data_IF_945500067773
#
_entry.id   IF_945500067773
#
_cell.length_a   1.000
_cell.length_b   1.000
_cell.length_c   1.000
_cell.angle_alpha   90.00
_cell.angle_beta   90.00
_cell.angle_gamma   90.00
#
_symmetry.space_group_name_H-M   'P 1'
#
loop_
_entity.id
_entity.type
_entity.pdbx_description
1 polymer ?
#
# COMPACT_ATOMS: atom_id res chain seq x y z
N UNK A 1 -8.16 -10.79 2.10
CA UNK A 1 -9.47 -10.09 1.99
C UNK A 1 -8.97 -9.12 1.66
N UNK A 2 -9.19 -8.19 0.91
CA UNK A 2 -8.99 -6.39 -0.15
C UNK A 2 -9.13 -5.36 1.09
N UNK A 3 -8.22 -4.66 1.05
CA UNK A 3 -7.61 -3.68 1.87
C UNK A 3 -9.10 -2.82 1.95
N UNK A 4 -9.58 -2.35 0.77
CA UNK A 4 -11.11 -1.80 0.79
C UNK A 4 -12.13 -2.19 2.17
N UNK A 5 -12.18 -3.80 1.55
CA UNK A 5 -13.49 -4.58 2.25
C UNK A 5 -12.76 -4.15 3.75
N UNK A 6 -11.91 -4.23 4.30
CA UNK A 6 -11.28 -4.68 5.33
C UNK A 6 -11.66 -2.77 6.16
N UNK A 7 -11.22 -2.16 5.63
CA UNK A 7 -11.56 -0.50 5.50
C UNK A 7 -13.01 -0.61 5.97
N UNK A 8 -14.13 -1.19 5.07
CA UNK A 8 -15.54 -0.71 5.00
C UNK A 8 -15.77 -1.40 6.48
N UNK A 9 -15.93 -2.47 6.35
CA UNK A 9 -16.06 -3.36 7.50
C UNK A 9 -15.53 -2.58 9.19
N UNK A 10 -14.33 -1.85 9.28
CA UNK A 10 -13.87 -1.03 9.99
C UNK A 10 -14.91 0.08 10.53
N UNK A 11 -15.26 0.59 9.13
CA UNK A 11 -15.59 2.34 9.47
C UNK A 11 -17.09 1.58 9.68
N UNK A 12 -18.19 0.84 9.38
CA UNK A 12 -19.19 0.42 9.77
C UNK A 12 -19.33 -0.16 11.42
N UNK A 13 -18.45 -0.92 12.06
CA UNK A 13 -18.26 -1.15 13.15
C UNK A 13 -17.71 0.49 14.00
N UNK A 14 -17.37 1.12 13.66
CA UNK A 14 -16.80 2.67 14.10
C UNK A 14 -17.85 3.63 14.23
N UNK A 15 -18.98 3.73 13.29
CA UNK A 15 -19.91 4.26 12.80
C UNK A 15 -20.76 4.94 13.94
N UNK A 16 -21.05 4.61 15.09
CA UNK A 16 -21.91 4.77 16.66
C UNK A 16 -20.63 5.78 17.17
N UNK A 17 -19.46 5.49 17.07
CA UNK A 17 -18.57 6.71 18.06
C UNK A 17 -17.60 7.46 16.74
N UNK A 18 -17.96 7.52 15.60
CA UNK A 18 -17.31 8.78 14.64
C UNK A 18 -17.21 9.98 15.50
N UNK A 19 -18.45 10.70 15.70
CA UNK A 19 -18.42 12.02 16.17
C UNK A 19 -17.38 11.88 17.01
N UNK A 20 -16.82 10.98 18.31
CA UNK A 20 -16.07 11.16 18.82
C UNK A 20 -14.40 10.74 18.13
N UNK A 21 -14.52 10.63 17.46
CA UNK A 21 -12.95 9.70 16.68
C UNK A 21 -13.10 11.13 15.56
N UNK A 22 -13.64 11.86 15.06
CA UNK A 22 -13.21 12.66 13.84
C UNK A 22 -12.24 13.25 13.66
N UNK A 23 -12.10 13.95 15.06
CA UNK A 23 -10.69 15.11 15.65
C UNK A 23 -9.80 14.75 15.87
N UNK A 24 -9.86 13.05 16.19
CA UNK A 24 -8.09 12.16 16.28
C UNK A 24 -7.11 12.51 15.17
N UNK A 25 -5.89 12.45 15.40
CA UNK A 25 -4.84 12.74 14.32
C UNK A 25 -4.75 11.32 13.63
N UNK A 26 -4.36 10.19 14.32
CA UNK A 26 -4.60 8.55 13.93
C UNK A 26 -4.88 8.43 12.51
N UNK A 27 -6.59 9.05 12.41
CA UNK A 27 -7.17 8.66 10.70
C UNK A 27 -6.36 9.32 9.62
N UNK A 28 -5.80 10.63 10.29
CA UNK A 28 -5.18 11.78 9.00
C UNK A 28 -3.81 11.33 8.75
N UNK A 29 -3.04 10.91 10.03
CA UNK A 29 -1.56 10.14 9.55
C UNK A 29 -2.05 9.27 8.74
N UNK A 30 -3.01 7.96 9.18
CA UNK A 30 -3.01 6.96 8.04
C UNK A 30 -3.33 7.31 6.99
N UNK A 31 -3.98 8.09 6.52
CA UNK A 31 -4.44 8.61 5.27
C UNK A 31 -3.52 9.52 4.43
N UNK A 32 -2.59 9.91 5.05
CA UNK A 32 -1.58 10.78 4.53
C UNK A 32 -0.32 9.33 4.03
N UNK A 33 0.01 8.23 5.05
CA UNK A 33 0.59 7.14 5.02
C UNK A 33 0.05 6.61 3.17
N UNK A 34 -1.28 6.29 3.17
CA UNK A 34 -1.70 5.50 2.48
C UNK A 34 -2.01 6.77 0.90
N UNK A 35 -1.74 8.02 0.82
CA UNK A 35 -1.95 8.88 -0.12
C UNK A 35 -0.15 9.01 -0.74
N UNK A 36 0.37 8.54 0.08
CA UNK A 36 2.04 9.05 -0.04
C UNK A 36 2.80 7.36 -0.82
N UNK A 37 2.05 6.30 -0.31
CA UNK A 37 2.11 5.61 -0.93
C UNK A 37 1.55 4.67 -2.32
N UNK A 38 0.54 5.59 -2.60
CA UNK A 38 0.16 6.11 -4.20
C UNK A 38 0.36 6.95 -4.47
N UNK A 39 1.37 7.95 -4.25
CA UNK A 39 1.65 8.81 -5.10
C UNK A 39 2.97 8.22 -5.60
N UNK A 40 4.00 7.36 -4.39
CA UNK A 40 5.14 6.76 -4.50
C UNK A 40 4.95 5.79 -6.33
N UNK A 41 4.16 4.76 -6.03
CA UNK A 41 3.84 4.12 -7.09
C UNK A 41 3.21 4.67 -8.65
N UNK A 42 2.61 5.73 -8.48
CA UNK A 42 2.55 6.78 -9.32
C UNK A 42 3.71 7.10 -10.37
N UNK A 43 4.23 7.68 -9.02
CA UNK A 43 5.65 8.09 -9.43
C UNK A 43 6.92 7.04 -10.15
N UNK A 44 6.67 5.96 -9.50
CA UNK A 44 7.32 5.09 -10.53
C UNK A 44 6.48 4.09 -11.48
N UNK A 45 5.43 4.48 -11.71
CA UNK A 45 4.71 3.81 -13.09
C UNK A 45 5.03 5.00 -14.23
N UNK A 46 5.20 6.23 -13.60
CA UNK A 46 5.26 7.25 -14.57
C UNK A 46 7.28 7.34 -15.09
N UNK A 47 7.85 7.25 -14.24
CA UNK A 47 9.71 6.72 -14.29
C UNK A 47 9.21 5.83 -15.34
N UNK A 48 8.37 4.02 -15.12
CA UNK A 48 8.24 3.31 -16.01
C UNK A 48 8.09 3.28 -17.38
N UNK A 49 6.82 4.39 -17.52
CA UNK A 49 6.29 4.75 -19.37
C UNK A 49 7.59 5.63 -20.15
N UNK A 50 8.48 6.81 -19.06
CA UNK A 50 9.54 7.10 -19.49
C UNK A 50 10.71 6.15 -20.15
N UNK A 51 11.02 5.38 -19.76
CA UNK A 51 11.87 4.45 -19.78
C UNK A 51 13.19 4.41 -18.73
N UNK A 52 12.63 5.15 -17.76
CA UNK A 52 13.71 4.68 -16.60
C UNK A 52 13.82 3.74 -15.70
N UNK A 53 14.74 3.71 -14.96
CA UNK A 53 15.21 2.29 -14.53
C UNK A 53 14.27 2.39 -12.08
N UNK A 54 12.71 1.77 -12.93
CA UNK A 54 11.81 1.51 -11.62
C UNK A 54 12.37 1.07 -10.58
N UNK A 55 13.30 0.03 -10.15
CA UNK A 55 14.24 -0.51 -9.44
C UNK A 55 14.52 0.60 -8.31
N UNK A 56 15.02 1.69 -9.32
CA UNK A 56 15.05 2.88 -8.06
C UNK A 56 14.28 3.94 -7.46
N UNK A 57 12.75 3.51 -7.66
CA UNK A 57 11.43 4.07 -6.85
C UNK A 57 11.30 3.01 -5.91
N UNK A 58 11.57 1.59 -6.17
CA UNK A 58 11.30 0.53 -5.18
C UNK A 58 11.46 0.87 -3.42
N UNK A 59 12.61 1.67 -3.21
CA UNK A 59 12.90 2.02 -1.74
C UNK A 59 11.75 2.86 -1.33
N UNK A 60 11.50 3.68 -2.09
CA UNK A 60 10.66 4.73 -1.73
C UNK A 60 9.26 4.32 -1.46
N UNK A 61 8.44 3.54 -2.58
CA UNK A 61 7.69 2.41 -2.20
C UNK A 61 7.27 2.07 -1.36
N UNK A 62 8.33 0.96 -0.85
CA UNK A 62 8.15 0.22 -0.21
C UNK A 62 8.75 0.83 1.40
N UNK A 63 9.32 2.16 1.93
CA UNK A 63 9.34 2.63 2.59
C UNK A 63 7.84 3.17 3.32
N UNK A 64 7.49 4.03 2.69
CA UNK A 64 5.77 4.75 2.29
C UNK A 64 4.34 3.40 2.26
N UNK A 65 4.55 1.83 2.65
CA UNK A 65 4.22 1.29 2.61
C UNK A 65 4.61 0.35 4.00
N UNK A 66 5.51 0.57 4.92
CA UNK A 66 6.10 0.51 5.95
C UNK A 66 5.21 0.87 7.34
N UNK A 67 3.93 0.40 8.17
CA UNK A 67 3.88 0.55 9.03
C UNK A 67 4.11 2.15 9.73
N UNK A 68 3.59 3.64 9.99
CA UNK A 68 4.31 4.65 10.50
C UNK A 68 4.83 4.30 12.07
N UNK A 69 6.17 4.35 12.11
CA UNK A 69 5.93 3.66 13.38
C UNK A 69 5.39 4.36 14.57
N UNK A 70 4.62 5.48 14.74
CA UNK A 70 3.93 6.52 15.86
C UNK A 70 2.32 5.18 15.49
N UNK A 71 1.93 5.22 14.28
CA UNK A 71 0.50 3.89 14.29
C UNK A 71 1.06 2.78 14.82
N UNK A 72 1.72 2.37 14.39
CA UNK A 72 2.55 1.12 15.08
C UNK A 72 2.86 0.65 16.79
N UNK A 73 3.53 1.62 17.00
CA UNK A 73 3.30 2.09 18.54
C UNK A 73 1.71 2.15 19.47
N UNK A 74 0.87 3.02 18.86
CA UNK A 74 -0.10 3.56 19.21
C UNK A 74 -0.77 2.21 19.21
N UNK A 75 -0.80 1.23 17.95
CA UNK A 75 -1.67 0.11 18.09
C UNK A 75 -1.05 -0.91 19.01
N UNK A 76 0.38 -1.32 19.06
CA UNK A 76 0.41 -1.79 20.13
C UNK A 76 -0.18 -1.69 21.46
N UNK A 77 0.36 -0.64 22.16
CA UNK A 77 -0.14 -0.11 23.05
C UNK A 77 -1.84 -0.42 23.36
N UNK A 78 -2.48 -0.14 22.53
CA UNK A 78 -4.21 -0.69 21.72
C UNK A 78 -4.45 -2.14 22.02
N UNK A 79 -3.71 -2.79 21.60
CA UNK A 79 -4.13 -4.17 21.48
C UNK A 79 -4.51 -4.79 22.79
N UNK A 80 -3.63 -4.52 23.67
CA UNK A 80 -3.78 -5.35 24.99
C UNK A 80 -5.11 -4.74 25.55
N UNK A 81 -5.12 -3.14 25.63
CA UNK A 81 -6.66 -2.56 26.09
C UNK A 81 -7.86 -3.33 25.47
N UNK A 82 -7.62 -3.55 24.01
CA UNK A 82 -8.98 -3.76 23.40
C UNK A 82 -9.06 -5.55 23.47
N UNK A 83 -7.72 -6.42 23.76
CA UNK A 83 -7.81 -7.91 24.13
C UNK A 83 -8.73 -8.11 25.61
N UNK A 84 -8.16 -7.44 26.58
CA UNK A 84 -8.76 -7.44 27.97
C UNK A 84 -10.51 -6.43 28.06
N UNK A 85 -10.88 -6.37 26.71
CA UNK A 85 -11.97 -5.69 27.04
C UNK A 85 -12.26 -3.94 27.69
N UNK A 86 -11.06 -3.60 28.06
CA UNK A 86 -11.33 -2.28 28.07
C UNK A 86 -10.57 -0.99 27.65
N UNK A 87 -10.72 -1.37 26.10
CA UNK A 87 -9.83 -0.77 24.60
C UNK A 87 -11.42 0.59 24.59
N UNK A 88 -10.79 1.61 24.65
CA UNK A 88 -11.78 2.94 23.85
C UNK A 88 -12.18 2.71 22.45
N UNK A 89 -13.10 3.47 22.07
CA UNK A 89 -13.36 3.68 20.41
C UNK A 89 -12.07 3.66 19.98
N UNK A 90 -11.06 4.68 20.26
CA UNK A 90 -9.93 4.92 19.42
C UNK A 90 -9.16 3.99 19.24
N UNK A 91 -8.49 3.02 20.59
CA UNK A 91 -8.08 1.54 20.53
C UNK A 91 -8.58 0.95 19.47
N UNK A 92 -9.83 0.34 19.35
CA UNK A 92 -10.50 0.22 18.13
C UNK A 92 -10.03 0.54 17.18
N UNK A 93 -10.22 1.55 16.74
CA UNK A 93 -10.11 2.17 15.47
C UNK A 93 -8.70 1.78 15.10
N UNK A 94 -7.23 2.31 15.62
CA UNK A 94 -5.95 2.29 15.37
C UNK A 94 -5.79 0.80 15.39
N UNK A 95 -6.10 -0.45 16.07
CA UNK A 95 -5.61 -1.47 15.94
C UNK A 95 -6.57 -1.96 14.82
N UNK A 96 -7.60 -1.63 14.00
CA UNK A 96 -8.07 -1.46 12.83
C UNK A 96 -7.80 -1.37 11.47
N UNK A 97 -7.07 0.18 11.71
CA UNK A 97 -6.37 0.47 10.90
C UNK A 97 -4.99 0.00 10.61
N UNK A 98 -4.04 -0.36 11.40
CA UNK A 98 -3.27 -1.36 11.32
C UNK A 98 -3.18 -2.61 9.98
N UNK A 99 -4.54 -3.54 11.04
CA UNK A 99 -4.90 -4.28 10.07
C UNK A 99 -5.43 -4.33 8.69
N UNK A 100 -5.75 -2.81 8.21
CA UNK A 100 -5.91 -2.27 6.87
C UNK A 100 -4.49 -2.61 6.34
N UNK A 101 -3.61 -1.48 6.79
CA UNK A 101 -2.27 -1.68 6.56
C UNK A 101 -1.85 -2.62 6.00
N UNK A 102 -1.89 -3.56 7.13
CA UNK A 102 -0.81 -4.94 6.96
C UNK A 102 -1.84 -5.52 5.61
N UNK A 103 -2.47 -5.38 5.32
CA UNK A 103 -2.95 -5.74 3.76
C UNK A 103 -2.86 -5.39 2.83
N UNK A 104 -2.71 -4.00 2.78
CA UNK A 104 -2.08 -2.84 1.76
C UNK A 104 -0.93 -3.13 1.80
N UNK A 105 0.01 -3.55 2.56
CA UNK A 105 1.30 -4.14 2.81
C UNK A 105 1.64 -5.28 1.80
N UNK A 106 0.71 -6.33 2.72
CA UNK A 106 0.57 -7.60 1.69
C UNK A 106 0.58 -7.73 0.41
N UNK A 107 -0.56 -7.01 -0.36
CA UNK A 107 -1.17 -6.76 -1.81
C UNK A 107 0.50 -5.91 -2.67
N UNK A 108 1.40 -5.01 -1.43
CA UNK A 108 2.38 -4.66 -2.18
C UNK A 108 3.51 -5.04 -2.36
N UNK A 109 4.13 -6.40 -1.85
CA UNK A 109 4.97 -7.57 -1.80
C UNK A 109 4.82 -8.06 -3.43
N UNK A 110 3.91 -8.32 -4.48
CA UNK A 110 3.57 -8.97 -5.36
C UNK A 110 4.63 -8.01 -6.38
N UNK A 111 3.57 -6.92 -6.14
CA UNK A 111 4.02 -6.05 -7.73
C UNK A 111 6.45 -5.57 -7.34
N UNK A 112 5.72 -5.45 -6.56
CA UNK A 112 7.79 -5.01 -5.90
C UNK A 112 8.89 -6.54 -6.29
N UNK A 113 8.11 -7.63 -5.63
CA UNK A 113 8.75 -8.66 -6.16
C UNK A 113 9.14 -8.88 -7.84
N UNK A 114 7.83 -8.36 -8.51
CA UNK A 114 8.06 -8.54 -10.18
C UNK A 114 8.63 -7.28 -10.46
N UNK A 115 8.81 -6.11 -10.23
CA UNK A 115 9.62 -5.58 -10.43
C UNK A 115 11.23 -5.69 -10.20
N UNK A 116 11.74 -6.11 -8.70
CA UNK A 116 13.09 -6.69 -8.89
C UNK A 116 13.33 -7.55 -10.02
N UNK A 117 12.42 -8.74 -10.19
CA UNK A 117 12.42 -9.69 -11.14
C UNK A 117 12.64 -9.11 -12.55
N UNK A 118 11.98 -8.14 -12.69
CA UNK A 118 12.24 -7.81 -14.24
C UNK A 118 13.93 -6.58 -13.95
N UNK A 119 14.19 -6.53 -13.33
CA UNK A 119 15.59 -5.57 -13.22
C UNK A 119 17.01 -7.00 -13.06
N UNK A 120 16.62 -8.20 -12.21
CA UNK A 120 17.23 -9.48 -13.01
C UNK A 120 17.76 -9.55 -13.94
N UNK A 121 16.04 -9.52 -14.96
CA UNK A 121 16.27 -9.97 -16.47
C UNK A 121 16.76 -8.94 -17.29
N UNK A 122 16.65 -7.44 -16.74
CA UNK A 122 17.69 -6.77 -17.78
C UNK A 122 19.08 -7.16 -17.41
N UNK A 123 19.99 -7.00 -16.27
CA UNK A 123 20.46 -7.50 -15.48
C UNK A 123 21.71 -8.46 -16.35
N UNK A 124 20.82 -9.27 -16.40
CA UNK A 124 21.17 -10.56 -17.37
C UNK A 124 20.68 -10.72 -19.01
N UNK A 125 20.18 -9.94 -19.51
CA UNK A 125 20.41 -9.75 -20.31
C UNK A 125 21.69 -8.68 -21.41
N UNK A 126 22.09 -7.53 -20.48
CA UNK A 126 23.66 -6.80 -20.46
C UNK A 126 24.58 -7.68 -20.31
N UNK A 127 24.55 -9.29 -19.89
CA UNK A 127 25.90 -9.96 -19.75
C UNK A 127 26.26 -10.19 -21.16
N UNK A 128 27.76 -9.85 -20.80
CA UNK A 128 28.48 -10.45 -22.38
C UNK A 128 28.64 -12.10 -22.71
N UNK A 129 27.78 -13.02 -22.16
CA UNK A 129 27.85 -14.20 -22.03
C UNK A 129 27.08 -14.82 -23.18
N UNK A 130 25.95 -14.23 -23.70
CA UNK A 130 24.68 -14.47 -24.41
C UNK A 130 24.63 -14.12 -25.87
N UNK A 131 24.85 -14.73 -26.43
CA UNK A 131 24.28 -14.99 -28.29
C UNK A 131 23.37 -13.45 -28.36
N UNK A 132 23.33 -12.69 -29.18
CA UNK A 132 22.33 -11.90 -29.72
C UNK A 132 20.64 -12.41 -29.92
N UNK A 133 20.35 -13.72 -29.94
CA UNK A 133 19.14 -13.78 -30.19
C UNK A 133 18.70 -14.17 -28.37
N UNK A 134 19.37 -14.76 -27.76
CA UNK A 134 18.92 -15.19 -26.51
C UNK A 134 19.47 -13.87 -25.39
N UNK A 135 19.54 -12.81 -26.33
CA UNK A 135 19.30 -11.36 -25.23
C UNK A 135 17.94 -10.93 -25.51
N UNK A 136 17.49 -11.30 -26.89
CA UNK A 136 16.37 -10.48 -27.67
C UNK A 136 15.36 -11.01 -26.67
N UNK A 137 15.41 -12.03 -26.34
CA UNK A 137 14.27 -13.41 -25.73
C UNK A 137 14.24 -12.96 -24.47
N UNK A 138 15.32 -12.50 -23.71
CA UNK A 138 15.16 -12.17 -22.01
C UNK A 138 14.24 -10.35 -21.76
N UNK A 139 14.61 -10.17 -23.14
CA UNK A 139 14.22 -8.38 -22.96
C UNK A 139 12.59 -8.55 -23.39
N UNK A 140 12.38 -9.47 -24.06
CA UNK A 140 10.74 -9.66 -24.13
C UNK A 140 10.38 -10.35 -23.23
N UNK A 141 10.39 -11.20 -22.31
CA UNK A 141 10.13 -11.52 -20.85
C UNK A 141 10.12 -10.93 -19.70
N UNK A 142 11.37 -9.75 -19.99
CA UNK A 142 11.51 -8.43 -19.28
C UNK A 142 10.23 -7.74 -19.18
N UNK A 143 10.07 -7.42 -20.48
CA UNK A 143 8.68 -6.09 -20.70
C UNK A 143 7.39 -7.06 -20.66
N UNK A 144 7.24 -8.31 -21.04
CA UNK A 144 5.95 -9.10 -20.48
C UNK A 144 5.82 -9.19 -18.71
N UNK A 145 7.01 -9.00 -18.61
CA UNK A 145 7.42 -8.80 -17.10
C UNK A 145 6.60 -7.77 -16.25
N UNK A 146 6.77 -6.66 -16.76
CA UNK A 146 6.71 -4.82 -16.16
C UNK A 146 4.99 -4.92 -16.89
N UNK A 147 4.64 -5.58 -18.25
CA UNK A 147 2.76 -5.71 -18.05
C UNK A 147 2.23 -6.16 -17.00
N UNK A 148 2.60 -7.22 -16.92
CA UNK A 148 2.23 -7.72 -15.35
C UNK A 148 2.12 -7.10 -14.57
N UNK A 149 3.27 -6.32 -14.58
CA UNK A 149 3.95 -5.59 -12.98
C UNK A 149 2.61 -4.24 -12.85
N UNK A 150 2.32 -3.84 -14.17
CA UNK A 150 1.51 -2.52 -14.25
C UNK A 150 -0.09 -2.91 -13.87
N UNK A 151 -0.08 -4.34 -14.05
CA UNK A 151 -1.80 -4.57 -13.83
C UNK A 151 -1.83 -4.38 -12.34
N UNK A 152 -1.00 -5.59 -11.82
CA UNK A 152 -0.66 -5.66 -10.11
C UNK A 152 -0.77 -4.20 -9.43
N UNK A 153 0.47 -3.28 -9.92
CA UNK A 153 0.05 -2.30 -9.57
C UNK A 153 -0.80 -1.19 -9.49
N UNK A 154 -1.95 -1.53 -10.67
CA UNK A 154 -3.17 -0.75 -11.01
C UNK A 154 -4.40 -1.08 -10.17
N UNK A 155 -4.32 -2.44 -9.92
CA UNK A 155 -4.81 -3.32 -8.92
C UNK A 155 -4.74 -2.57 -7.46
N UNK A 156 -3.37 -2.91 -6.78
CA UNK A 156 -3.19 -2.10 -5.52
C UNK A 156 -3.87 -0.31 -5.57
N UNK A 157 -3.46 -0.08 -6.59
CA UNK A 157 -3.51 1.34 -6.40
C UNK A 157 -5.30 1.69 -6.36
N UNK A 158 -6.20 1.10 -7.02
CA UNK A 158 -7.01 1.20 -7.11
C UNK A 158 -7.82 1.18 -5.28
N UNK A 159 -7.39 -0.39 -5.03
CA UNK A 159 -7.74 -0.60 -3.46
C UNK A 159 -7.50 0.31 -2.80
N UNK A 160 -6.40 0.50 -2.96
CA UNK A 160 -5.74 1.81 -1.71
C UNK A 160 -6.75 3.26 -1.98
N UNK A 161 -6.36 3.47 -3.14
CA UNK A 161 -7.77 4.88 -3.55
C UNK A 161 -9.06 4.77 -2.98
N UNK A 162 -9.45 3.43 -2.83
CA UNK A 162 -10.65 3.16 -2.59
C UNK A 162 -10.58 3.13 -0.67
N UNK A 163 -9.69 2.60 -0.42
CA UNK A 163 -9.09 2.52 1.33
C UNK A 163 -9.62 4.42 1.80
N UNK A 164 -8.66 5.06 0.90
CA UNK A 164 -8.59 6.23 0.81
C UNK A 164 -9.63 7.11 0.93
N UNK A 165 -10.73 7.03 0.11
CA UNK A 165 -12.07 7.44 -0.07
C UNK A 165 -12.98 7.00 1.02
N UNK A 166 -13.04 5.97 1.31
CA UNK A 166 -13.63 5.26 2.63
C UNK A 166 -13.43 6.13 3.99
N UNK A 167 -12.63 6.33 3.82
CA UNK A 167 -11.62 6.72 5.58
C UNK A 167 -11.62 8.65 4.98
N UNK A 168 -11.59 9.01 3.82
CA UNK A 168 -12.28 10.55 3.99
C UNK A 168 -13.28 11.02 3.97
N UNK A 169 -14.46 9.89 3.25
CA UNK A 169 -16.02 10.31 3.15
C UNK A 169 -16.53 9.95 4.50
N UNK A 170 -15.93 9.04 5.48
CA UNK A 170 -16.38 9.14 6.77
C UNK A 170 -15.92 9.96 7.68
N UNK A 171 -14.98 10.60 7.55
CA UNK A 171 -14.63 11.99 8.31
C UNK A 171 -15.41 12.93 7.45
N UNK A 172 -15.69 13.11 7.02
CA UNK A 172 -16.50 14.32 6.02
C UNK A 172 -18.07 13.97 6.32
N UNK A 173 -18.73 12.90 6.76
CA UNK A 173 -19.98 13.35 7.08
C UNK A 173 -20.03 13.86 8.25
N UNK A 174 -21.65 14.90 8.30
CA UNK A 174 -22.19 15.27 9.28
C UNK A 174 -22.81 14.40 10.46
N UNK A 175 -22.13 14.97 11.63
CA UNK A 175 -22.61 14.82 12.66
C UNK A 175 -24.53 14.79 12.92
N UNK A 176 -25.10 13.71 12.81
CA UNK A 176 -26.11 13.70 13.39
C UNK A 176 -26.80 13.82 14.57
#
# INVERSE_FOLDING_TARGET
MPAAQAMSALLLAMSADRPRLRVDVMPERFLSTVRGGIEAWEAAVASFDAGGEATAALPTVEALFEPDTAIARAAAAAEDSVRFGVGKPIDKLVVGLVKVHRELVKANRRPVAMVRKAAVMERRATSRWRGAEGRKGVLVDRDLQLEETRVEVRSLLDDARAVADLMHRWRAQPVA
#
